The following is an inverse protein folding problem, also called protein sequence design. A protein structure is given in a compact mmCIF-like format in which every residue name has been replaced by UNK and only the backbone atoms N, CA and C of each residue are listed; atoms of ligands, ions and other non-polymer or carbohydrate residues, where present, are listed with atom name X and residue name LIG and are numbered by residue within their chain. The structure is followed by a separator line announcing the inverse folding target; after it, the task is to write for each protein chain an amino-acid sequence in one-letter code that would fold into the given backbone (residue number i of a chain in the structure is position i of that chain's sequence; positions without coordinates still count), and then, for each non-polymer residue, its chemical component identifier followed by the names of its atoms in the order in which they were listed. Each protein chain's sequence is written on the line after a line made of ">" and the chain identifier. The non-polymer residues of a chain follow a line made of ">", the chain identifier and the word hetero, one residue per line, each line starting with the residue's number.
data_IF_501562580442
#
_entry.id   IF_501562580442
#
_cell.length_a   1.000
_cell.length_b   1.000
_cell.length_c   1.000
_cell.angle_alpha   90.00
_cell.angle_beta   90.00
_cell.angle_gamma   90.00
#
_symmetry.space_group_name_H-M   'P 1'
#
loop_
_entity.id
_entity.type
_entity.pdbx_description
1 polymer ?
#
# COMPACT_ATOMS: atom_id res chain seq x y z
N UNK A 1 -2.98 26.65 -0.80
CA UNK A 1 -2.42 25.35 -0.46
C UNK A 1 -2.55 24.13 -0.97
N UNK A 2 -1.41 23.36 -0.78
CA UNK A 2 -1.29 22.13 -1.78
C UNK A 2 -1.96 20.76 -1.20
N UNK A 3 -1.76 20.70 0.23
CA UNK A 3 -1.81 19.41 0.73
C UNK A 3 -3.63 20.25 0.92
N UNK A 4 -4.38 19.30 0.74
CA UNK A 4 -5.97 19.18 1.37
C UNK A 4 -6.27 18.03 2.33
N UNK A 5 -6.85 18.24 3.64
CA UNK A 5 -7.16 17.12 4.65
C UNK A 5 -8.47 16.28 3.97
N UNK A 6 -9.43 17.47 3.06
CA UNK A 6 -10.53 16.69 2.64
C UNK A 6 -10.50 15.82 1.12
N UNK A 7 -9.01 15.96 0.76
CA UNK A 7 -9.08 15.22 -0.32
C UNK A 7 -9.40 13.83 -0.47
N UNK A 8 -10.35 13.48 -1.81
CA UNK A 8 -10.85 12.31 -1.54
C UNK A 8 -9.83 11.21 -1.44
N UNK A 9 -8.64 11.03 -2.31
CA UNK A 9 -7.63 10.26 -1.88
C UNK A 9 -7.44 9.89 -1.31
N UNK A 10 -6.77 10.96 0.11
CA UNK A 10 -6.09 10.92 1.19
C UNK A 10 -6.88 10.21 1.99
N UNK A 11 -8.53 10.66 2.11
CA UNK A 11 -9.60 10.03 2.92
C UNK A 11 -9.85 8.67 2.71
N UNK A 12 -9.62 8.23 1.27
CA UNK A 12 -9.88 6.87 1.37
C UNK A 12 -8.49 5.92 1.42
N UNK A 13 -7.39 6.45 1.20
CA UNK A 13 -6.43 5.74 1.54
C UNK A 13 -6.11 5.79 3.40
N UNK A 14 -5.52 7.04 3.62
CA UNK A 14 -6.28 6.78 5.15
C UNK A 14 -6.68 6.03 6.25
N UNK A 15 -8.14 6.00 5.48
CA UNK A 15 -9.40 5.51 6.34
C UNK A 15 -9.20 3.45 5.77
N UNK A 16 -8.93 3.21 4.63
CA UNK A 16 -8.05 2.11 4.23
C UNK A 16 -7.25 1.69 4.99
N UNK A 17 -5.89 2.17 5.73
CA UNK A 17 -4.58 1.93 6.21
C UNK A 17 -5.12 2.07 7.78
N UNK A 18 -6.22 3.13 8.48
CA UNK A 18 -6.60 2.65 9.72
C UNK A 18 -7.81 1.59 10.17
N UNK A 19 -8.65 1.26 9.33
CA UNK A 19 -9.48 0.16 9.01
C UNK A 19 -9.14 -1.07 9.69
N UNK A 20 -7.68 -1.38 9.62
CA UNK A 20 -7.58 -2.96 10.02
C UNK A 20 -6.95 -2.76 11.66
N UNK A 21 -7.59 -1.40 12.26
CA UNK A 21 -7.39 -1.43 13.69
C UNK A 21 -8.74 -1.72 13.98
N UNK A 22 -9.79 -1.84 13.49
CA UNK A 22 -10.89 -2.16 13.50
C UNK A 22 -11.55 -3.13 13.40
N UNK A 23 -10.95 -3.91 12.96
CA UNK A 23 -10.83 -5.50 12.50
C UNK A 23 -10.17 -6.03 13.38
N UNK A 24 -10.56 -7.26 13.83
CA UNK A 24 -9.69 -9.11 14.02
C UNK A 24 -10.23 -9.84 13.12
N UNK A 25 -9.21 -10.74 13.08
CA UNK A 25 -9.46 -11.94 11.99
C UNK A 25 -8.77 -13.14 13.10
N UNK A 26 -9.66 -14.13 12.82
CA UNK A 26 -9.51 -15.13 13.30
C UNK A 26 -9.34 -16.45 11.92
N UNK A 27 -8.16 -16.55 11.75
CA UNK A 27 -7.13 -17.53 10.86
C UNK A 27 -8.65 -19.24 10.64
N UNK A 28 -8.54 -19.32 11.86
CA UNK A 28 -9.02 -20.58 12.23
C UNK A 28 -10.48 -20.64 12.21
N UNK A 29 -11.37 -19.86 13.18
CA UNK A 29 -12.89 -19.83 12.77
C UNK A 29 -13.34 -19.18 11.72
N UNK A 30 -12.37 -18.40 10.48
CA UNK A 30 -12.78 -18.19 8.94
C UNK A 30 -13.56 -16.88 9.64
N UNK A 31 -13.74 -16.12 11.06
CA UNK A 31 -14.31 -14.69 10.75
C UNK A 31 -13.62 -13.71 10.63
N UNK A 32 -14.10 -12.85 10.87
CA UNK A 32 -13.67 -11.41 10.89
C UNK A 32 -14.90 -10.79 11.52
N UNK A 33 -14.27 -9.93 13.01
CA UNK A 33 -14.85 -9.36 13.93
C UNK A 33 -14.90 -7.74 13.96
N UNK A 34 -15.65 -6.37 14.21
CA UNK A 34 -15.67 -5.85 14.66
C UNK A 34 -15.14 -5.53 15.77
N UNK A 35 -14.41 -4.63 16.20
CA UNK A 35 -13.18 -4.36 18.01
C UNK A 35 -12.94 -3.03 17.90
N UNK A 36 -13.00 -2.31 18.91
CA UNK A 36 -12.19 -1.26 19.73
C UNK A 36 -10.99 -1.36 19.51
N UNK A 37 -10.45 -0.40 19.12
CA UNK A 37 -8.76 -0.89 19.38
C UNK A 37 -8.12 -0.16 20.84
N UNK A 38 -7.38 -0.64 21.70
CA UNK A 38 -7.01 -0.22 22.81
C UNK A 38 -6.10 1.17 22.14
N UNK A 39 -6.19 2.18 23.12
CA UNK A 39 -4.77 3.63 23.39
C UNK A 39 -3.65 2.51 22.85
N UNK A 40 -3.16 1.49 23.27
CA UNK A 40 -1.76 0.76 22.85
C UNK A 40 -1.41 0.41 21.70
N UNK A 41 -2.68 0.19 21.26
CA UNK A 41 -2.60 -0.80 19.93
C UNK A 41 -2.61 0.55 18.89
N UNK A 42 -3.80 1.74 18.84
CA UNK A 42 -3.09 2.72 18.27
C UNK A 42 -2.22 3.52 18.40
N UNK A 43 -1.28 3.49 19.71
CA UNK A 43 0.01 4.31 19.03
C UNK A 43 1.04 3.85 18.75
N UNK A 44 1.01 1.93 19.09
CA UNK A 44 1.79 0.73 18.44
C UNK A 44 1.78 0.91 16.78
N UNK A 45 0.54 1.53 16.72
CA UNK A 45 0.18 0.90 15.28
C UNK A 45 0.94 2.63 14.13
N UNK A 46 0.24 3.52 15.12
CA UNK A 46 1.23 4.96 14.25
C UNK A 46 2.55 5.31 14.62
N UNK A 47 2.77 4.46 15.62
CA UNK A 47 4.64 5.04 15.52
C UNK A 47 5.62 3.77 15.51
N UNK A 48 4.70 3.25 14.60
CA UNK A 48 5.91 1.71 13.15
C UNK A 48 7.08 3.11 12.69
N UNK A 49 7.80 2.68 12.46
CA UNK A 49 8.88 2.83 11.55
C UNK A 49 8.55 2.83 10.49
N UNK A 50 7.49 2.56 9.67
CA UNK A 50 7.81 2.45 8.63
C UNK A 50 6.43 3.79 8.62
N UNK A 51 5.49 4.01 9.44
CA UNK A 51 4.61 4.92 9.18
C UNK A 51 5.83 6.74 9.54
N UNK A 52 6.69 6.25 10.06
CA UNK A 52 7.48 7.48 10.30
C UNK A 52 8.71 7.62 8.76
N UNK A 53 8.74 6.58 7.91
CA UNK A 53 9.76 6.84 6.67
C UNK A 53 8.38 7.29 5.83
N UNK A 54 7.04 7.08 5.71
CA UNK A 54 6.24 7.62 4.86
C UNK A 54 6.05 9.12 5.26
N UNK A 55 6.36 9.30 6.64
CA UNK A 55 6.25 11.01 7.03
C UNK A 55 7.31 11.55 6.60
N UNK A 56 8.47 10.67 6.54
CA UNK A 56 9.63 11.37 6.20
C UNK A 56 9.41 11.69 4.50
N UNK A 57 8.99 10.95 4.22
CA UNK A 57 8.46 11.23 2.40
C UNK A 57 7.58 12.44 2.21
N UNK A 58 6.49 12.39 2.98
CA UNK A 58 5.62 13.87 3.02
C UNK A 58 6.67 15.11 3.10
N UNK A 59 7.46 15.19 3.86
CA UNK A 59 8.34 16.60 4.12
C UNK A 59 8.97 16.07 2.98
N UNK A 60 10.26 15.69 2.15
CA UNK A 60 10.48 15.56 1.26
C UNK A 60 9.73 16.47 0.06
N UNK A 61 8.40 15.79 -0.20
CA UNK A 61 7.06 16.57 -1.00
C UNK A 61 7.15 17.85 -0.51
N UNK A 62 6.96 18.21 0.41
CA UNK A 62 6.39 19.59 1.32
C UNK A 62 7.80 20.52 1.10
N UNK A 63 9.06 19.76 1.22
CA UNK A 63 10.06 20.60 0.97
C UNK A 63 10.32 21.04 -0.65
N UNK A 64 10.35 20.19 -1.59
CA UNK A 64 10.58 20.33 -3.10
C UNK A 64 9.70 21.04 -3.31
N UNK A 65 8.32 21.17 -2.94
CA UNK A 65 7.33 21.77 -3.92
C UNK A 65 6.80 23.26 -2.81
N UNK A 66 7.75 23.68 -1.97
CA UNK A 66 8.01 24.81 -1.40
C UNK A 66 8.01 25.90 -2.44
N UNK A 67 7.03 26.87 -1.99
CA UNK A 67 6.43 27.83 -2.98
C UNK A 67 5.92 27.78 -4.26
N UNK A 68 5.39 26.34 -4.72
CA UNK A 68 4.74 25.80 -5.62
C UNK A 68 3.00 27.09 -5.53
N UNK A 69 2.77 27.31 -7.35
CA UNK A 69 1.30 28.03 -7.19
C UNK A 69 0.25 27.47 -6.83
N UNK A 70 -1.09 27.83 -6.32
CA UNK A 70 -2.16 26.90 -6.07
C UNK A 70 -2.33 26.32 -7.55
N UNK A 71 -2.74 24.97 -7.04
CA UNK A 71 -3.17 23.84 -8.45
C UNK A 71 -4.77 23.92 -8.96
N UNK A 72 -5.43 23.94 -9.98
CA UNK A 72 -6.75 24.03 -10.37
C UNK A 72 -6.86 22.32 -9.57
N UNK A 73 -8.37 22.32 -9.55
CA UNK A 73 -9.08 20.96 -8.81
C UNK A 73 -8.38 19.93 -9.42
N UNK A 74 -8.44 19.22 -10.82
CA UNK A 74 -7.86 18.40 -12.18
C UNK A 74 -6.76 18.25 -11.34
N UNK A 75 -5.60 19.24 -11.61
CA UNK A 75 -4.32 18.45 -10.99
C UNK A 75 -3.62 18.81 -9.64
N UNK A 76 -4.84 19.34 -8.87
CA UNK A 76 -4.72 18.87 -7.49
C UNK A 76 -4.86 17.85 -7.07
N UNK A 77 -5.77 17.19 -7.63
CA UNK A 77 -6.49 15.86 -7.49
C UNK A 77 -5.51 14.46 -8.47
N UNK A 78 -4.96 14.76 -9.53
CA UNK A 78 -3.83 14.22 -9.67
C UNK A 78 -2.37 14.17 -8.82
N UNK A 79 -2.00 15.31 -8.56
CA UNK A 79 -0.99 15.57 -7.49
C UNK A 79 -0.96 14.76 -6.18
N UNK A 80 -2.43 14.79 -5.63
CA UNK A 80 -2.74 14.41 -4.62
C UNK A 80 -2.76 12.29 -4.61
N UNK A 81 -3.25 12.01 -5.94
CA UNK A 81 -3.41 10.59 -6.16
C UNK A 81 -1.85 10.07 -5.71
N UNK A 82 -1.17 10.28 -6.74
CA UNK A 82 0.22 9.79 -6.82
C UNK A 82 0.75 10.68 -5.42
N UNK A 83 0.97 11.35 -4.28
CA UNK A 83 1.35 11.87 -3.16
C UNK A 83 0.75 10.84 -1.94
N UNK A 84 -0.16 10.42 -2.37
CA UNK A 84 -0.82 9.35 -1.27
C UNK A 84 -0.82 7.76 -1.50
N UNK A 85 -0.62 7.65 -2.89
CA UNK A 85 -0.55 6.47 -2.85
C UNK A 85 1.08 6.16 -2.84
N UNK A 86 2.13 7.16 -3.12
CA UNK A 86 3.39 6.88 -2.55
C UNK A 86 3.81 6.74 -1.34
N UNK A 87 2.85 7.36 -0.64
CA UNK A 87 3.46 7.73 1.05
C UNK A 87 2.40 6.50 1.85
N UNK A 88 1.47 6.22 1.73
CA UNK A 88 0.26 5.62 2.26
C UNK A 88 0.37 4.15 1.70
N UNK A 89 0.42 4.02 0.44
CA UNK A 89 0.14 2.52 -0.45
C UNK A 89 1.51 1.88 -0.77
N UNK A 90 2.57 2.44 -1.03
CA UNK A 90 4.01 1.87 -1.73
C UNK A 90 4.58 1.67 -0.84
N UNK A 91 4.85 2.94 0.04
CA UNK A 91 5.88 2.85 1.17
C UNK A 91 5.12 2.23 2.43
N UNK A 92 4.01 2.52 3.27
CA UNK A 92 3.81 2.05 4.79
C UNK A 92 2.90 1.14 4.25
N UNK A 93 2.23 0.76 3.42
CA UNK A 93 1.79 -0.44 3.24
C UNK A 93 2.08 -1.46 2.62
N UNK A 94 2.18 -1.60 0.96
CA UNK A 94 2.44 -2.91 0.27
C UNK A 94 3.74 -3.13 0.52
N UNK A 95 5.01 -1.25 0.54
CA UNK A 95 6.37 -2.04 0.75
C UNK A 95 6.81 -2.59 2.00
N UNK A 96 6.58 -2.08 3.25
CA UNK A 96 6.93 -1.93 4.38
C UNK A 96 6.35 -2.76 5.40
N UNK A 97 4.81 -3.07 4.97
CA UNK A 97 3.88 -4.09 5.58
C UNK A 97 3.92 -5.50 4.98
N UNK A 98 3.39 -5.07 4.24
CA UNK A 98 3.22 -6.08 2.79
C UNK A 98 4.84 -6.82 2.94
N UNK A 99 5.75 -6.09 2.24
CA UNK A 99 7.19 -6.56 1.91
C UNK A 99 7.99 -6.98 2.74
N UNK A 100 8.26 -6.26 3.91
CA UNK A 100 9.37 -6.62 4.94
C UNK A 100 8.48 -6.95 6.08
N UNK A 101 7.31 -6.73 6.53
CA UNK A 101 6.82 -7.45 8.11
C UNK A 101 6.23 -5.99 9.03
N UNK A 102 6.98 -4.38 8.70
CA UNK A 102 6.53 -3.39 9.26
C UNK A 102 5.03 -3.41 9.76
N UNK A 103 4.63 -3.07 10.69
CA UNK A 103 3.44 -2.23 11.04
C UNK A 103 2.69 -3.79 11.00
N UNK A 104 3.26 -4.59 11.81
CA UNK A 104 3.10 -6.09 12.40
C UNK A 104 1.33 -6.58 11.93
N UNK A 105 0.33 -5.41 12.68
CA UNK A 105 -0.71 -5.81 12.37
C UNK A 105 -1.72 -5.53 11.09
N UNK A 106 -1.04 -4.94 10.22
CA UNK A 106 -1.31 -4.70 8.69
C UNK A 106 -0.73 -5.66 8.25
N UNK A 107 0.52 -6.31 8.11
CA UNK A 107 1.05 -7.43 8.07
C UNK A 107 0.71 -8.71 8.21
N UNK A 108 -0.09 -9.43 9.20
CA UNK A 108 -0.89 -10.05 10.06
C UNK A 108 -2.05 -9.88 8.87
N UNK A 109 -3.04 -8.84 8.48
CA UNK A 109 -3.93 -8.35 7.40
C UNK A 109 -3.76 -8.85 6.11
N UNK A 110 -2.49 -9.16 5.53
CA UNK A 110 -2.38 -9.22 4.26
C UNK A 110 -2.15 -10.62 4.21
N UNK A 111 -1.40 -11.25 4.90
CA UNK A 111 -1.68 -12.90 5.35
C UNK A 111 -3.05 -13.67 5.37
N UNK A 112 -4.08 -12.80 5.90
CA UNK A 112 -5.38 -13.14 6.45
C UNK A 112 -6.07 -12.89 4.71
N UNK A 113 -6.06 -11.79 4.14
CA UNK A 113 -6.04 -11.89 2.88
C UNK A 113 -5.68 -12.70 1.91
N UNK A 114 -4.91 -12.65 1.21
CA UNK A 114 -3.06 -13.52 0.58
C UNK A 114 -2.41 -14.61 1.23
N UNK A 115 -2.82 -15.84 0.58
CA UNK A 115 -2.11 -16.27 1.15
C UNK A 115 -0.18 -16.74 1.20
N UNK A 116 0.34 -15.78 -0.32
CA UNK A 116 1.24 -15.40 -0.26
C UNK A 116 2.19 -14.77 0.61
N UNK A 117 1.51 -14.24 1.41
CA UNK A 117 2.10 -13.34 2.26
C UNK A 117 2.18 -13.97 3.66
N UNK A 118 2.13 -15.33 3.83
CA UNK A 118 1.90 -16.43 4.85
C UNK A 118 3.47 -17.18 4.67
N UNK A 119 4.27 -16.54 4.81
CA UNK A 119 5.64 -17.13 4.48
C UNK A 119 6.29 -18.12 5.52
N UNK A 120 5.65 -17.86 6.66
CA UNK A 120 6.23 -19.04 7.94
C UNK A 120 5.30 -20.56 7.68
N UNK A 121 4.42 -20.61 6.06
CA UNK A 121 4.10 -21.68 6.10
C UNK A 121 4.81 -22.44 4.98
N UNK A 122 5.66 -21.91 4.54
CA UNK A 122 6.30 -22.41 2.88
C UNK A 122 6.82 -23.61 3.47
N UNK A 123 6.36 -24.52 2.59
CA UNK A 123 6.93 -25.84 2.38
C UNK A 123 5.94 -26.56 3.20
N UNK A 124 5.08 -26.36 3.71
CA UNK A 124 3.50 -26.86 4.29
C UNK A 124 3.06 -27.21 3.03
N UNK A 125 1.91 -28.38 2.99
CA UNK A 125 1.03 -28.45 2.04
C UNK A 125 -0.24 -27.27 1.97
N UNK A 126 -0.43 -26.36 3.07
CA UNK A 126 -1.33 -25.09 3.47
C UNK A 126 -0.93 -24.30 2.95
N UNK A 127 0.47 -24.03 2.51
CA UNK A 127 1.21 -22.79 2.57
C UNK A 127 1.49 -22.37 1.09
N UNK A 128 2.16 -21.15 0.25
CA UNK A 128 2.28 -20.78 -0.49
C UNK A 128 3.39 -21.39 -1.16
N UNK A 129 3.95 -21.76 -2.58
CA UNK A 129 5.02 -21.85 -2.79
C UNK A 129 6.14 -20.61 -2.55
N UNK A 130 7.47 -21.57 -2.79
CA UNK A 130 8.88 -20.45 -2.67
C UNK A 130 8.46 -19.81 -4.30
N UNK A 131 8.04 -20.37 -5.01
CA UNK A 131 7.69 -18.77 -6.23
C UNK A 131 6.89 -17.83 -6.18
N UNK A 132 5.60 -18.60 -5.54
CA UNK A 132 4.12 -17.50 -4.95
C UNK A 132 4.90 -16.50 -4.09
N UNK A 133 5.82 -16.56 -3.24
CA UNK A 133 6.55 -15.57 -1.88
C UNK A 133 7.34 -15.07 -2.68
N UNK A 134 8.74 -15.30 -3.86
CA UNK A 134 9.12 -14.58 -4.32
C UNK A 134 8.57 -13.37 -5.31
N UNK A 135 7.48 -13.99 -6.34
CA UNK A 135 6.52 -12.85 -6.88
C UNK A 135 5.90 -11.92 -5.97
N UNK A 136 5.33 -12.07 -4.83
CA UNK A 136 4.99 -11.07 -3.68
C UNK A 136 6.13 -10.58 -3.45
N UNK A 137 7.12 -10.88 -2.90
CA UNK A 137 8.03 -10.33 -2.36
C UNK A 137 9.28 -9.08 -3.73
N UNK A 138 9.13 -9.16 -4.66
CA UNK A 138 9.21 -8.53 -5.66
C UNK A 138 8.29 -7.41 -6.25
N UNK A 139 7.19 -7.84 -5.76
CA UNK A 139 6.21 -6.81 -6.15
C UNK A 139 6.09 -5.34 -5.18
N UNK A 140 6.32 -6.05 -4.21
CA UNK A 140 6.07 -5.26 -2.73
C UNK A 140 7.75 -4.52 -2.73
N UNK A 141 8.96 -5.05 -2.97
CA UNK A 141 10.02 -4.36 -3.89
C UNK A 141 9.91 -3.27 -4.47
N UNK A 142 9.38 -3.72 -5.49
CA UNK A 142 9.07 -2.52 -7.10
C UNK A 142 8.42 -1.54 -6.24
N UNK A 143 7.22 -1.65 -5.87
CA UNK A 143 6.60 -0.49 -4.93
C UNK A 143 7.07 0.35 -3.93
N UNK A 144 7.99 -0.38 -3.18
CA UNK A 144 8.45 0.46 -2.15
C UNK A 144 9.88 0.99 -3.01
N UNK A 145 10.83 0.98 -3.70
CA UNK A 145 12.15 1.08 -3.93
C UNK A 145 11.91 1.50 -5.16
N UNK A 146 10.59 1.55 -6.57
CA UNK A 146 10.12 2.28 -7.72
C UNK A 146 9.16 3.05 -7.80
N UNK A 147 7.85 2.73 -7.30
CA UNK A 147 6.56 2.75 -7.24
C UNK A 147 6.92 4.21 -6.76
N UNK A 148 7.03 4.34 -5.52
CA UNK A 148 6.98 5.38 -4.25
C UNK A 148 7.93 6.15 -4.92
N UNK A 149 8.92 5.93 -5.10
CA UNK A 149 10.00 7.37 -5.91
C UNK A 149 9.34 7.72 -7.04
N UNK A 150 8.57 7.23 -7.87
CA UNK A 150 8.01 7.61 -9.72
C UNK A 150 6.89 8.39 -8.78
N UNK A 151 6.25 7.99 -8.14
CA UNK A 151 4.97 8.67 -7.45
C UNK A 151 5.35 9.92 -6.73
N UNK A 152 6.22 9.77 -6.19
CA UNK A 152 6.76 11.03 -5.81
C UNK A 152 6.83 12.33 -6.17
N UNK A 153 7.91 11.41 -7.22
CA UNK A 153 8.17 12.71 -8.29
C UNK A 153 7.12 13.12 -9.38
N UNK A 154 6.10 12.32 -9.58
CA UNK A 154 5.14 12.75 -10.53
C UNK A 154 3.98 13.74 -9.59
N UNK A 155 4.05 13.96 -8.33
CA UNK A 155 2.97 14.78 -7.61
C UNK A 155 4.28 16.28 -7.30
N UNK A 156 5.46 16.00 -6.98
CA UNK A 156 6.18 17.16 -7.27
C UNK A 156 6.19 17.63 -8.47
N UNK A 157 6.31 17.08 -9.81
CA UNK A 157 6.23 17.52 -11.29
C UNK A 157 4.69 18.16 -11.42
N UNK A 158 4.04 17.41 -10.87
CA UNK A 158 2.32 18.14 -10.95
C UNK A 158 2.29 19.51 -10.23
N UNK A 159 2.98 19.61 -9.01
CA UNK A 159 2.44 20.70 -8.24
C UNK A 159 3.60 21.99 -8.75
N UNK A 160 5.05 21.22 -8.76
CA UNK A 160 5.56 22.20 -9.51
C UNK A 160 5.44 22.87 -11.27
N UNK A 161 4.60 22.07 -11.62
CA UNK A 161 3.87 22.07 -12.99
C UNK A 161 5.62 21.99 -14.08
N UNK A 162 6.23 21.65 -13.59
CA UNK A 162 7.64 20.82 -14.15
C UNK A 162 7.20 19.99 -15.71
N UNK A 163 7.76 20.19 -16.93
CA UNK A 163 6.86 19.91 -17.93
C UNK A 163 7.24 17.90 -18.12
N UNK A 164 8.51 17.49 -17.42
CA UNK A 164 8.14 16.67 -17.52
C UNK A 164 7.30 15.72 -17.06
N UNK A 165 6.49 15.94 -15.93
CA UNK A 165 5.28 15.51 -14.87
C UNK A 165 4.94 14.27 -15.70
N UNK A 166 4.31 14.73 -17.14
CA UNK A 166 3.66 13.91 -18.01
C UNK A 166 3.84 12.52 -18.32
N UNK A 167 5.21 12.47 -18.67
CA UNK A 167 5.85 11.55 -18.92
C UNK A 167 6.15 10.33 -17.52
N UNK A 168 6.62 10.97 -16.68
CA UNK A 168 6.48 9.99 -15.26
C UNK A 168 5.05 10.03 -14.76
N UNK A 169 4.26 10.58 -15.04
CA UNK A 169 2.85 10.32 -14.80
C UNK A 169 2.53 8.85 -15.27
N UNK A 170 2.56 8.98 -16.39
CA UNK A 170 2.30 7.57 -17.81
C UNK A 170 3.30 6.39 -16.94
N UNK A 171 4.39 6.86 -16.70
CA UNK A 171 5.23 5.81 -16.49
C UNK A 171 4.57 4.83 -14.98
N UNK A 172 4.11 6.00 -13.59
CA UNK A 172 3.86 5.00 -12.71
C UNK A 172 2.55 4.51 -13.05
N UNK A 173 1.81 5.22 -13.78
CA UNK A 173 -0.24 4.75 -14.05
C UNK A 173 0.09 3.26 -15.13
N UNK A 174 1.24 3.18 -15.81
CA UNK A 174 1.63 1.77 -16.63
C UNK A 174 2.01 1.03 -16.05
N UNK A 175 3.09 1.28 -14.59
CA UNK A 175 3.55 -0.01 -14.10
C UNK A 175 2.49 -0.62 -13.33
N UNK A 176 1.86 0.34 -12.80
CA UNK A 176 1.05 0.01 -11.76
C UNK A 176 -0.46 -0.95 -12.37
N UNK A 177 -0.59 -0.41 -13.58
CA UNK A 177 -1.64 -1.08 -14.17
C UNK A 177 -1.40 -2.67 -14.54
N UNK A 178 -0.04 -2.65 -14.78
CA UNK A 178 0.60 -3.66 -15.41
C UNK A 178 0.98 -4.63 -14.24
N UNK A 179 1.58 -4.72 -12.97
CA UNK A 179 1.77 -4.52 -11.72
C UNK A 179 0.46 -5.53 -11.72
N UNK A 180 -0.20 -4.56 -11.35
CA UNK A 180 -1.94 -4.92 -10.69
C UNK A 180 -2.57 -6.14 -11.72
N UNK A 181 -2.53 -5.90 -12.74
CA UNK A 181 -2.56 -7.57 -13.91
C UNK A 181 -1.99 -8.37 -13.95
N UNK A 182 -0.37 -8.71 -13.68
CA UNK A 182 0.50 -9.44 -13.17
C UNK A 182 0.22 -10.31 -11.92
N UNK A 183 0.00 -9.32 -11.06
CA UNK A 183 -0.62 -9.79 -9.87
C UNK A 183 -2.28 -10.92 -9.20
N UNK A 184 -3.22 -9.87 -9.70
CA UNK A 184 -4.52 -10.22 -10.24
C UNK A 184 -4.73 -11.32 -11.50
N UNK A 185 -4.12 -11.21 -12.39
CA UNK A 185 -4.56 -12.21 -13.51
C UNK A 185 -4.57 -13.73 -13.10
N UNK A 186 -3.54 -14.11 -12.97
CA UNK A 186 -3.36 -15.86 -12.19
C UNK A 186 -4.35 -15.59 -11.31
N UNK A 187 -4.52 -15.12 -10.57
CA UNK A 187 -5.19 -14.97 -9.66
C UNK A 187 -6.43 -15.20 -9.53
N UNK A 188 -6.94 -14.44 -10.50
CA UNK A 188 -8.34 -14.65 -11.65
C UNK A 188 -8.34 -16.14 -11.77
N UNK A 189 -7.73 -16.35 -12.59
CA UNK A 189 -7.50 -17.63 -13.30
C UNK A 189 -7.52 -19.04 -12.55
N UNK A 190 -6.76 -18.90 -11.68
CA UNK A 190 -6.75 -19.78 -10.46
C UNK A 190 -7.88 -19.98 -9.67
N UNK A 191 -8.88 -18.91 -9.85
CA UNK A 191 -9.77 -19.27 -8.78
C UNK A 191 -9.96 -18.63 -7.61
N UNK A 192 -9.12 -17.46 -7.37
CA UNK A 192 -8.88 -16.64 -6.59
C UNK A 192 -8.03 -17.51 -5.60
N UNK A 193 -7.84 -18.73 -5.82
CA UNK A 193 -6.93 -19.17 -4.23
C UNK A 193 -5.90 -18.38 -3.44
N UNK A 194 -5.53 -17.56 -4.00
CA UNK A 194 -4.33 -16.77 -2.83
C UNK A 194 -5.28 -15.50 -2.04
N UNK A 195 -6.34 -15.40 -2.69
CA UNK A 195 -7.03 -14.52 -2.53
C UNK A 195 -8.45 -14.71 -1.51
N UNK A 196 -8.28 -15.95 -0.68
CA UNK A 196 -9.38 -16.94 0.35
C UNK A 196 -9.12 -16.69 1.38
N UNK A 197 -9.59 -15.37 2.40
CA UNK A 197 -9.29 -15.54 3.36
C UNK A 197 -9.53 -16.67 4.30
N UNK A 198 -8.89 -17.43 4.54
CA UNK A 198 -8.74 -18.43 5.85
C UNK A 198 -8.49 -19.75 5.45
N UNK A 199 -8.45 -19.39 3.75
CA UNK A 199 -8.54 -21.30 3.38
C UNK A 199 -7.70 -21.96 3.37
N UNK A 200 -7.21 -22.26 4.81
CA UNK A 200 -6.43 -23.60 5.12
C UNK A 200 -6.84 -24.92 5.11
N UNK A 201 -8.20 -25.16 4.84
CA UNK A 201 -8.50 -26.56 4.85
C UNK A 201 -9.28 -27.25 3.55
N UNK A 202 -9.32 -27.03 2.25
CA UNK A 202 -9.08 -27.47 1.45
C UNK A 202 -7.98 -27.43 -0.03
N UNK A 203 -7.23 -28.38 0.25
CA UNK A 203 -6.77 -29.27 -0.62
C UNK A 203 -6.12 -30.62 0.03
#
# INVERSE_FOLDING_TARGET
>A
MLLNPLDPTFLFLASSFVSVLFIDADAEAMTLTMRMPSAGDVLQYVSDPAVGVGLAELCVFLYLTRGSAALSRSRSLAMHWHLWNGVIIYTVMDGCAGGFGFVPRLSRFYGILDRRYRRDLVGTPAGPSVYEVAVARTVNATELFVYTWLSLAAAVGVATRATWHRTIEAAVLAMAAYGSLLFMAPDMLDGCLNQQPCASRFA
#
